data_IF_898040449737
#
_entry.id   IF_898040449737
#
_cell.length_a   1.000
_cell.length_b   1.000
_cell.length_c   1.000
_cell.angle_alpha   90.00
_cell.angle_beta   90.00
_cell.angle_gamma   90.00
#
_symmetry.space_group_name_H-M   'P 1'
#
loop_
_entity.id
_entity.type
_entity.pdbx_description
1 polymer ?
#
# COMPACT_ATOMS: atom_id res chain seq x y z
N UNK A 1 13.77 20.69 12.70
CA UNK A 1 12.84 19.99 11.82
C UNK A 1 12.45 20.04 9.74
N UNK A 2 13.25 19.70 9.64
CA UNK A 2 13.49 19.63 8.21
C UNK A 2 12.51 18.99 7.50
N UNK A 3 11.44 20.09 6.84
CA UNK A 3 10.04 19.60 5.91
C UNK A 3 10.89 19.61 4.71
N UNK A 4 11.81 19.29 4.39
CA UNK A 4 11.99 19.24 3.02
C UNK A 4 10.94 18.46 2.09
N UNK A 5 10.25 18.48 1.03
CA UNK A 5 8.95 17.38 0.84
C UNK A 5 10.48 16.57 0.00
N UNK A 6 10.09 14.64 0.85
CA UNK A 6 10.74 13.75 0.19
C UNK A 6 11.04 14.14 -1.84
N UNK A 7 12.46 14.34 -1.51
CA UNK A 7 12.87 14.78 -3.03
C UNK A 7 13.00 13.83 -4.22
N UNK A 8 11.55 13.58 -4.48
CA UNK A 8 10.87 12.64 -5.33
C UNK A 8 12.25 12.67 -6.97
N UNK A 9 12.37 14.07 -7.04
CA UNK A 9 13.05 14.61 -8.32
C UNK A 9 14.22 14.24 -8.37
N UNK A 10 14.65 14.49 -7.16
CA UNK A 10 16.55 14.06 -6.59
C UNK A 10 17.08 12.92 -7.20
N UNK A 11 16.15 12.19 -6.25
CA UNK A 11 16.66 10.93 -6.58
C UNK A 11 16.12 9.34 -7.48
N UNK A 12 14.82 9.63 -7.56
CA UNK A 12 14.16 8.82 -8.79
C UNK A 12 14.11 9.23 -10.42
N UNK A 13 13.86 10.59 -10.50
CA UNK A 13 13.30 11.42 -11.87
C UNK A 13 14.57 11.62 -12.87
N UNK A 14 16.20 11.55 -12.04
CA UNK A 14 17.19 11.32 -13.31
C UNK A 14 17.03 10.02 -13.83
N UNK A 15 17.09 9.23 -13.34
CA UNK A 15 16.64 7.80 -13.63
C UNK A 15 15.71 7.64 -14.70
N UNK A 16 14.43 7.78 -14.53
CA UNK A 16 13.10 7.65 -15.25
C UNK A 16 13.13 8.34 -16.70
N UNK A 17 14.25 9.77 -16.34
CA UNK A 17 13.89 10.28 -18.01
C UNK A 17 14.41 10.12 -18.68
N UNK A 18 15.67 9.22 -18.65
CA UNK A 18 16.86 9.50 -19.84
C UNK A 18 16.98 8.05 -20.58
N UNK A 19 15.73 7.12 -19.81
CA UNK A 19 15.68 5.31 -20.36
C UNK A 19 14.17 4.71 -20.47
N UNK A 20 13.99 4.18 -21.43
CA UNK A 20 12.87 3.50 -21.12
C UNK A 20 12.45 3.13 -20.35
N UNK A 21 11.86 3.03 -18.81
CA UNK A 21 11.77 2.44 -18.09
C UNK A 21 10.50 1.31 -18.27
N UNK A 22 10.43 0.36 -17.97
CA UNK A 22 10.18 -0.96 -18.17
C UNK A 22 9.15 -1.50 -16.64
N UNK A 23 7.85 -1.60 -16.88
CA UNK A 23 6.87 -1.70 -15.46
C UNK A 23 6.13 -3.29 -15.94
N UNK A 24 6.25 -3.99 -15.15
CA UNK A 24 5.68 -5.25 -14.88
C UNK A 24 4.07 -4.99 -14.14
N UNK A 25 3.52 -5.59 -14.43
CA UNK A 25 1.93 -5.77 -14.10
C UNK A 25 1.20 -6.74 -14.34
N UNK A 26 0.43 -7.09 -13.27
CA UNK A 26 -0.47 -8.10 -13.20
C UNK A 26 -1.94 -7.92 -12.68
N UNK A 27 -1.65 -6.45 -12.51
CA UNK A 27 -3.16 -5.99 -11.85
C UNK A 27 -4.19 -5.60 -12.93
N UNK A 28 -5.34 -6.18 -13.02
CA UNK A 28 -6.40 -6.49 -13.64
C UNK A 28 -6.84 -4.39 -13.91
N UNK A 29 -6.86 -4.65 -15.23
CA UNK A 29 -7.53 -2.85 -15.71
C UNK A 29 -8.64 -2.75 -14.90
N UNK A 30 -9.71 -3.48 -14.67
CA UNK A 30 -10.72 -3.02 -13.77
C UNK A 30 -10.43 -2.64 -12.41
N UNK A 31 -9.15 -2.69 -11.68
CA UNK A 31 -8.49 -2.28 -10.44
C UNK A 31 -8.25 -1.28 -10.72
N UNK A 32 -8.12 -0.35 -9.59
CA UNK A 32 -7.90 1.12 -10.04
C UNK A 32 -6.40 1.13 -9.82
N UNK A 33 -5.56 0.54 -9.40
CA UNK A 33 -3.76 0.33 -9.42
C UNK A 33 -3.70 -0.24 -10.93
N UNK A 34 -4.19 -1.02 -11.60
CA UNK A 34 -4.38 -1.33 -12.95
C UNK A 34 -4.49 -0.44 -14.04
N UNK A 35 -5.91 0.26 -13.89
CA UNK A 35 -6.66 1.70 -14.61
C UNK A 35 -4.97 2.89 -14.63
N UNK A 36 -4.97 3.01 -13.47
CA UNK A 36 -3.55 4.21 -13.11
C UNK A 36 -2.20 3.68 -14.15
N UNK A 37 -1.60 2.64 -14.00
CA UNK A 37 -0.35 2.02 -14.46
C UNK A 37 -0.87 2.03 -15.82
N UNK A 38 -1.42 1.77 -16.49
CA UNK A 38 -1.74 1.86 -18.05
C UNK A 38 -1.98 3.36 -18.62
N UNK A 39 -2.70 4.44 -17.63
CA UNK A 39 -2.46 6.09 -17.83
C UNK A 39 -1.64 6.13 -17.92
N UNK A 40 -0.66 6.07 -16.56
CA UNK A 40 0.10 7.10 -15.99
C UNK A 40 1.70 6.69 -16.36
N UNK A 41 1.69 5.38 -16.35
CA UNK A 41 3.09 4.89 -17.25
C UNK A 41 3.21 4.84 -18.85
N UNK A 42 2.03 5.27 -19.54
CA UNK A 42 1.97 4.93 -21.07
C UNK A 42 1.98 6.56 -21.52
N UNK A 43 1.24 7.90 -20.50
CA UNK A 43 2.05 8.87 -20.83
C UNK A 43 3.18 9.54 -20.61
N UNK A 44 4.17 8.41 -19.92
CA UNK A 44 5.36 8.82 -19.48
C UNK A 44 6.07 8.02 -20.55
N UNK A 45 5.91 7.54 -21.13
CA UNK A 45 6.26 6.26 -22.54
C UNK A 45 7.00 5.53 -21.74
N UNK A 46 6.67 4.30 -20.81
CA UNK A 46 7.17 3.77 -20.20
C UNK A 46 6.88 2.61 -21.03
N UNK A 47 7.90 1.01 -21.39
CA UNK A 47 7.52 0.30 -21.48
C UNK A 47 6.15 -0.59 -20.41
N UNK A 48 5.45 -0.79 -20.72
CA UNK A 48 4.20 -1.86 -19.87
C UNK A 48 4.33 -3.21 -20.14
N UNK A 49 4.89 -4.11 -19.67
CA UNK A 49 4.86 -5.49 -19.65
C UNK A 49 3.65 -6.29 -19.11
N UNK A 50 2.68 -6.89 -19.89
CA UNK A 50 1.54 -7.70 -19.34
C UNK A 50 1.65 -8.95 -18.66
N UNK A 51 1.23 -9.34 -17.81
CA UNK A 51 0.75 -11.18 -17.59
C UNK A 51 -0.59 -10.91 -17.66
N UNK A 52 -1.39 -11.55 -18.49
CA UNK A 52 -2.51 -11.87 -18.05
C UNK A 52 -3.02 -12.97 -17.12
N UNK A 53 -2.09 -14.14 -16.66
CA UNK A 53 -2.17 -14.54 -16.07
C UNK A 53 -1.36 -15.04 -15.01
N UNK A 54 -1.82 -15.48 -13.62
CA UNK A 54 -0.86 -15.79 -12.52
C UNK A 54 -0.27 -16.97 -12.83
N UNK A 55 -0.35 -17.78 -13.41
CA UNK A 55 0.22 -19.16 -13.68
C UNK A 55 1.00 -18.88 -14.83
N UNK A 56 1.77 -18.19 -15.47
CA UNK A 56 2.63 -17.66 -16.25
C UNK A 56 3.14 -16.51 -15.51
N UNK A 57 3.01 -16.21 -14.67
CA UNK A 57 3.84 -15.15 -13.87
C UNK A 57 5.46 -15.40 -13.77
N UNK A 58 5.70 -16.50 -13.48
CA UNK A 58 7.18 -16.71 -13.42
C UNK A 58 8.03 -16.33 -14.48
N UNK A 59 6.99 -17.33 -15.58
CA UNK A 59 7.53 -17.27 -16.80
C UNK A 59 7.55 -15.66 -17.53
N UNK A 60 6.48 -15.28 -17.19
CA UNK A 60 6.66 -14.21 -18.43
C UNK A 60 7.57 -12.28 -17.71
N UNK A 61 8.09 -13.15 -16.33
CA UNK A 61 8.74 -12.39 -15.38
C UNK A 61 9.98 -12.97 -16.12
N UNK A 62 10.51 -13.96 -16.48
CA UNK A 62 11.90 -14.16 -17.03
C UNK A 62 12.16 -14.09 -18.36
N UNK A 63 11.16 -13.83 -19.28
CA UNK A 63 11.21 -13.25 -20.54
C UNK A 63 11.27 -11.76 -21.27
N UNK A 64 10.54 -11.21 -19.77
CA UNK A 64 10.27 -9.68 -20.13
C UNK A 64 11.08 -8.62 -18.95
N UNK A 65 12.01 -8.36 -19.38
CA UNK A 65 12.93 -7.16 -18.50
C UNK A 65 11.87 -6.39 -18.20
N UNK A 66 11.92 -5.59 -17.01
CA UNK A 66 11.38 -5.08 -16.22
C UNK A 66 11.91 -4.57 -14.80
N UNK A 67 11.90 -3.00 -14.72
CA UNK A 67 12.63 -1.84 -13.74
C UNK A 67 11.91 -2.40 -12.61
N UNK A 68 10.56 -2.00 -12.70
CA UNK A 68 9.53 -1.93 -11.62
C UNK A 68 8.22 -2.84 -11.48
N UNK A 69 7.50 -2.93 -10.36
CA UNK A 69 6.32 -3.80 -10.53
C UNK A 69 5.62 -3.42 -9.47
N UNK A 70 4.60 -3.05 -9.62
CA UNK A 70 3.06 -2.97 -8.65
C UNK A 70 2.37 -4.04 -8.31
N UNK A 71 2.50 -4.19 -6.97
CA UNK A 71 2.40 -6.03 -6.64
C UNK A 71 1.39 -5.96 -5.29
N UNK A 72 0.67 -6.93 -5.10
CA UNK A 72 0.62 -6.71 -3.40
C UNK A 72 1.53 -7.83 -3.02
N UNK A 73 1.38 -7.70 -0.92
CA UNK A 73 2.22 -8.34 -0.45
C UNK A 73 3.26 -10.28 -0.77
N UNK A 74 2.12 -10.61 -0.90
CA UNK A 74 1.96 -12.15 -1.91
C UNK A 74 2.77 -12.67 -2.81
N UNK A 75 2.88 -11.79 -3.76
CA UNK A 75 3.86 -11.48 -4.61
C UNK A 75 5.39 -10.85 -4.54
N UNK A 76 4.96 -9.92 -3.34
CA UNK A 76 6.66 -9.60 -2.70
C UNK A 76 6.80 -10.69 -2.21
N UNK A 77 6.61 -11.39 -1.62
CA UNK A 77 7.04 -12.79 -0.49
C UNK A 77 7.59 -13.68 -1.64
N UNK A 78 6.54 -13.56 -2.86
CA UNK A 78 7.24 -14.73 -4.13
C UNK A 78 8.73 -14.13 -4.27
N UNK A 79 8.38 -13.01 -4.63
CA UNK A 79 9.77 -12.30 -5.59
C UNK A 79 10.83 -12.66 -4.21
N UNK A 80 10.95 -12.34 -3.11
CA UNK A 80 11.68 -12.69 -2.07
C UNK A 80 12.30 -13.90 -1.77
N UNK A 81 11.42 -15.16 -1.73
CA UNK A 81 11.85 -16.53 -1.64
C UNK A 81 12.47 -17.04 -3.13
N UNK A 82 12.18 -16.38 -4.52
CA UNK A 82 13.15 -16.73 -5.37
C UNK A 82 14.64 -15.90 -5.34
N UNK A 83 14.50 -14.83 -4.82
CA UNK A 83 15.85 -14.07 -4.22
C UNK A 83 16.77 -15.51 -2.94
N UNK A 84 15.96 -15.67 -2.25
CA UNK A 84 16.54 -16.32 -1.10
C UNK A 84 16.99 -17.90 -1.77
N UNK A 85 16.50 -18.27 -2.98
CA UNK A 85 16.92 -19.22 -3.50
C UNK A 85 18.00 -19.04 -4.58
N UNK A 86 18.69 -18.14 -4.73
CA UNK A 86 19.53 -17.56 -4.96
C UNK A 86 18.72 -17.55 -6.85
N UNK A 87 17.80 -17.07 -7.41
CA UNK A 87 17.01 -17.02 -8.82
C UNK A 87 17.00 -15.77 -8.79
N UNK A 88 17.92 -14.96 -8.77
CA UNK A 88 17.20 -13.21 -8.76
C UNK A 88 17.62 -12.92 -10.46
N UNK A 89 18.15 -13.71 -11.09
CA UNK A 89 18.33 -13.84 -12.60
C UNK A 89 17.19 -14.18 -13.32
N UNK A 90 15.69 -14.91 -12.97
CA UNK A 90 14.93 -15.07 -13.34
C UNK A 90 13.62 -13.86 -13.22
N UNK A 91 14.28 -12.73 -12.50
CA UNK A 91 13.32 -11.14 -12.16
C UNK A 91 13.89 -10.60 -13.61
N UNK A 92 15.03 -10.98 -13.92
CA UNK A 92 15.49 -10.31 -15.40
C UNK A 92 15.28 -8.74 -15.38
N UNK A 93 15.93 -8.18 -14.38
CA UNK A 93 16.17 -7.06 -13.93
C UNK A 93 15.31 -6.12 -13.27
N UNK A 94 14.25 -6.83 -13.02
CA UNK A 94 13.68 -6.28 -11.48
C UNK A 94 14.30 -5.59 -10.27
N UNK A 95 13.59 -4.53 -9.83
CA UNK A 95 14.77 -3.88 -8.76
C UNK A 95 13.42 -2.98 -8.22
N UNK A 96 12.46 -2.27 -8.39
CA UNK A 96 11.86 -1.66 -7.46
C UNK A 96 10.41 -2.26 -7.84
N UNK A 97 9.71 -2.21 -6.34
CA UNK A 97 8.64 -2.85 -5.89
C UNK A 97 7.76 -1.26 -5.48
N UNK A 98 6.42 -1.42 -5.80
CA UNK A 98 5.31 -0.69 -5.35
C UNK A 98 4.56 -1.48 -4.61
N UNK A 99 4.61 -1.68 -3.26
CA UNK A 99 3.41 -2.92 -2.32
C UNK A 99 2.05 -1.46 -2.07
N UNK A 100 0.93 -2.51 -2.11
CA UNK A 100 -0.26 -1.71 -2.09
C UNK A 100 -0.78 -2.68 -1.18
N UNK A 101 -2.14 -2.49 -0.43
CA UNK A 101 -3.51 -3.30 -0.51
C UNK A 101 -3.09 -4.19 1.16
N UNK A 102 -1.82 -4.00 1.59
CA UNK A 102 -1.58 -4.27 3.09
C UNK A 102 -0.29 -4.56 3.51
N UNK A 103 0.26 -4.11 4.59
CA UNK A 103 1.33 -3.70 5.32
C UNK A 103 2.05 -5.15 4.65
N UNK A 104 3.59 -4.80 4.17
CA UNK A 104 5.05 -5.73 4.00
C UNK A 104 4.95 -6.57 5.35
N UNK A 105 5.53 -7.28 5.53
CA UNK A 105 6.17 -7.84 7.13
C UNK A 105 7.95 -7.12 6.72
N UNK A 106 8.53 -6.58 7.78
CA UNK A 106 9.95 -5.88 7.83
C UNK A 106 10.71 -6.59 7.89
N UNK A 107 9.87 -8.23 7.68
CA UNK A 107 11.76 -9.09 7.73
C UNK A 107 11.80 -9.73 5.93
N UNK A 108 10.27 -9.47 5.35
CA UNK A 108 10.52 -9.63 3.61
C UNK A 108 11.02 -8.48 3.59
N UNK A 109 10.68 -6.93 3.81
CA UNK A 109 11.14 -6.30 3.28
C UNK A 109 12.79 -5.67 3.30
N UNK A 110 13.34 -5.99 4.21
CA UNK A 110 14.66 -5.78 5.11
C UNK A 110 15.51 -6.81 3.80
N UNK A 111 14.70 -8.38 3.92
CA UNK A 111 15.76 -9.24 2.92
C UNK A 111 15.74 -8.63 1.64
N UNK A 112 14.75 -8.29 0.92
CA UNK A 112 14.91 -7.05 -0.43
C UNK A 112 16.13 -6.32 -0.74
N UNK A 113 15.73 -5.35 0.27
CA UNK A 113 16.47 -4.07 0.54
C UNK A 113 18.13 -4.88 0.78
N UNK A 114 18.41 -5.56 1.44
CA UNK A 114 19.61 -6.42 0.92
C UNK A 114 20.16 -6.68 0.17
N UNK A 115 19.23 -7.31 -0.75
CA UNK A 115 19.44 -7.95 -1.83
C UNK A 115 19.16 -6.95 -2.80
N UNK A 116 19.43 -5.46 -2.61
CA UNK A 116 20.08 -4.39 -4.19
C UNK A 116 17.96 -3.88 -4.35
N UNK A 117 17.28 -4.26 -3.99
CA UNK A 117 15.45 -3.70 -4.27
C UNK A 117 15.32 -2.95 -3.51
N UNK A 118 14.73 -1.73 -4.46
CA UNK A 118 13.91 -0.68 -3.37
C UNK A 118 12.64 -1.04 -3.40
N UNK A 119 12.00 -0.39 -2.14
CA UNK A 119 10.03 -1.12 -1.67
C UNK A 119 9.99 0.54 -1.39
N UNK A 120 8.48 0.76 -2.32
CA UNK A 120 7.51 1.36 -1.67
C UNK A 120 6.37 0.30 -1.48
N UNK A 121 5.85 1.60 -0.06
CA UNK A 121 4.25 1.00 0.26
C UNK A 121 3.24 2.41 0.56
N UNK A 122 2.36 2.17 -0.13
CA UNK A 122 1.39 2.44 -0.74
C UNK A 122 -0.33 2.27 -0.15
N UNK A 123 -0.38 3.56 0.54
CA UNK A 123 -1.66 3.69 1.36
C UNK A 123 -2.65 4.21 0.47
N UNK A 124 -3.57 3.07 0.02
CA UNK A 124 -4.54 3.85 -1.04
C UNK A 124 -6.23 2.79 -0.95
N UNK A 125 -7.37 3.34 -1.67
CA UNK A 125 -8.08 2.91 -1.89
C UNK A 125 -9.16 3.39 -3.06
N UNK A 126 -9.99 2.61 -3.62
CA UNK A 126 -10.50 2.96 -4.80
C UNK A 126 -11.12 4.27 -4.85
N UNK A 127 -11.82 4.88 -3.95
CA UNK A 127 -12.61 6.23 -3.54
C UNK A 127 -11.08 7.70 -3.39
N UNK A 128 -10.06 6.85 -3.21
CA UNK A 128 -8.64 7.83 -3.79
C UNK A 128 -7.93 7.42 -5.11
N UNK A 129 -8.31 8.59 -5.93
CA UNK A 129 -7.40 8.30 -7.13
C UNK A 129 -5.90 8.15 -7.56
N UNK A 130 -5.53 7.90 -6.54
CA UNK A 130 -3.51 8.13 -6.17
C UNK A 130 -3.83 7.24 -5.04
N UNK A 131 -2.45 8.23 -3.95
CA UNK A 131 -2.10 7.48 -2.42
C UNK A 131 -2.15 8.72 -1.98
N UNK A 132 -2.87 8.10 -0.91
CA UNK A 132 -3.09 9.23 1.02
C UNK A 132 -1.81 9.27 1.27
N UNK A 133 -1.13 8.05 1.44
CA UNK A 133 0.25 7.99 2.26
C UNK A 133 1.22 7.35 1.54
N UNK A 134 2.41 7.30 1.60
CA UNK A 134 3.70 6.59 0.63
C UNK A 134 4.52 6.38 1.76
N UNK A 135 4.92 5.07 1.80
CA UNK A 135 6.15 4.42 2.94
C UNK A 135 7.33 4.30 2.02
N UNK A 136 8.32 5.35 1.97
CA UNK A 136 9.67 5.53 0.88
C UNK A 136 10.77 4.24 2.12
N UNK A 137 10.40 4.36 3.56
CA UNK A 137 11.19 3.48 4.09
C UNK A 137 12.03 2.44 3.67
N UNK A 138 13.34 2.58 3.85
CA UNK A 138 14.01 1.06 3.56
C UNK A 138 14.23 0.40 4.80
N UNK A 139 14.69 0.91 5.92
CA UNK A 139 15.59 0.30 7.07
C UNK A 139 14.43 1.12 8.14
N UNK A 140 15.26 0.23 9.33
CA UNK A 140 14.67 1.52 10.70
C UNK A 140 13.03 1.00 11.41
N UNK A 141 12.66 1.72 12.10
CA UNK A 141 11.29 1.76 13.09
C UNK A 141 10.21 1.92 12.12
N UNK A 142 10.58 2.87 10.82
CA UNK A 142 9.07 3.01 10.08
C UNK A 142 8.44 1.99 9.09
N UNK A 143 9.05 0.53 9.11
CA UNK A 143 9.10 -0.50 8.15
C UNK A 143 7.60 -0.72 7.84
N UNK A 144 7.13 -0.68 9.36
CA UNK A 144 5.27 -1.16 9.68
C UNK A 144 4.26 0.24 9.40
N UNK A 145 5.25 1.53 9.05
CA UNK A 145 4.41 2.52 8.74
C UNK A 145 3.62 2.44 7.29
N UNK A 146 2.19 3.21 7.56
CA UNK A 146 1.47 3.53 6.02
C UNK A 146 2.32 4.64 5.08
N UNK A 147 3.24 5.49 5.80
CA UNK A 147 3.63 6.62 5.45
C UNK A 147 3.57 7.47 6.15
N UNK A 148 3.74 8.80 5.42
CA UNK A 148 3.41 10.10 5.26
C UNK A 148 2.53 10.36 4.14
N UNK A 149 2.07 11.74 4.52
CA UNK A 149 1.17 11.86 3.10
C UNK A 149 2.26 12.05 1.67
N UNK A 150 1.64 11.82 0.81
CA UNK A 150 2.38 11.87 -0.16
C UNK A 150 2.50 13.55 -0.96
N UNK A 151 2.23 14.24 0.05
CA UNK A 151 2.33 15.97 -0.33
C UNK A 151 1.45 16.72 -1.97
N UNK A 152 0.50 15.90 -2.05
CA UNK A 152 -0.46 16.19 -3.12
C UNK A 152 -1.83 16.21 -2.52
N UNK A 153 -2.04 15.37 -1.41
CA UNK A 153 -3.34 15.42 -0.88
C UNK A 153 -2.66 15.69 0.87
N UNK A 154 -4.05 16.47 1.38
CA UNK A 154 -3.83 16.66 2.99
C UNK A 154 -4.81 15.50 3.38
N UNK A 155 -3.66 14.98 4.44
CA UNK A 155 -4.13 13.69 5.42
C UNK A 155 -3.87 14.24 6.74
N UNK A 156 -5.17 13.72 7.21
CA UNK A 156 -5.20 13.24 9.04
C UNK A 156 -6.08 12.59 9.41
N UNK A 157 -5.83 12.77 10.83
CA UNK A 157 -6.75 11.49 11.65
C UNK A 157 -7.19 12.56 12.34
N UNK A 158 -8.62 11.98 12.49
CA UNK A 158 -9.47 12.98 13.33
C UNK A 158 -9.77 12.33 14.67
N UNK A 159 -10.60 13.03 15.66
CA UNK A 159 -10.84 13.04 16.80
C UNK A 159 -11.18 11.66 16.91
N UNK A 160 -12.17 10.54 16.51
CA UNK A 160 -12.30 9.34 16.91
C UNK A 160 -11.07 8.37 15.79
N UNK A 161 -9.94 8.84 15.68
CA UNK A 161 -8.58 8.04 14.94
C UNK A 161 -8.40 7.58 13.67
N UNK A 162 -10.07 8.07 12.83
CA UNK A 162 -10.25 7.85 11.80
C UNK A 162 -9.15 8.75 10.53
N UNK A 163 -8.50 7.86 9.62
CA UNK A 163 -7.70 8.73 8.70
C UNK A 163 -9.02 9.62 7.65
N UNK A 164 -8.22 10.45 7.56
CA UNK A 164 -9.37 11.83 6.39
C UNK A 164 -8.48 12.20 5.66
N UNK A 165 -9.35 12.05 4.24
CA UNK A 165 -8.35 12.94 3.35
C UNK A 165 -9.02 13.69 2.47
N UNK A 166 -8.03 14.74 1.63
CA UNK A 166 -8.73 16.03 1.37
C UNK A 166 -7.80 15.97 0.04
N UNK A 167 -8.30 16.71 -0.79
CA UNK A 167 -7.14 16.81 -2.24
C UNK A 167 -7.96 16.40 -3.34
N UNK A 168 -7.10 17.10 -4.64
CA UNK A 168 -7.52 16.09 -5.98
C UNK A 168 -7.47 14.91 -6.35
N UNK A 169 -7.00 14.43 -5.24
CA UNK A 169 -6.94 12.82 -5.42
C UNK A 169 -8.65 11.77 -5.05
N UNK A 170 -8.82 12.88 -4.40
CA UNK A 170 -10.53 12.39 -3.58
C UNK A 170 -11.51 12.08 -5.09
N UNK A 171 -12.07 11.30 -4.93
CA UNK A 171 -13.54 10.53 -5.74
C UNK A 171 -14.49 11.83 -5.96
N UNK A 172 -15.10 11.85 -6.96
CA UNK A 172 -16.15 12.75 -7.05
C UNK A 172 -18.04 12.50 -6.67
N UNK A 173 -17.22 11.21 -6.60
CA UNK A 173 -18.66 10.29 -5.43
C UNK A 173 -18.91 9.38 -6.12
N UNK A 174 -19.39 8.39 -5.38
CA UNK A 174 -20.74 7.28 -6.16
C UNK A 174 -21.85 7.34 -6.74
N UNK A 175 -21.23 6.72 -8.24
CA UNK A 175 -22.58 6.78 -9.42
C UNK A 175 -23.43 6.38 -9.23
N UNK A 176 -24.62 7.49 -8.71
CA UNK A 176 -26.01 7.44 -8.83
C UNK A 176 -26.82 7.06 -7.58
N UNK A 177 -25.42 7.50 -6.24
CA UNK A 177 -25.48 7.33 -5.12
C UNK A 177 -25.38 8.61 -4.28
N UNK A 178 -26.12 9.33 -4.32
CA UNK A 178 -25.58 11.00 -3.41
C UNK A 178 -25.94 10.84 -1.72
N UNK A 179 -26.39 9.88 -1.38
CA UNK A 179 -26.05 9.15 -0.29
C UNK A 179 -25.20 8.92 0.65
N UNK A 180 -24.93 7.78 -0.37
CA UNK A 180 -23.93 6.73 -0.06
C UNK A 180 -21.95 8.35 -0.20
N UNK A 181 -22.00 9.01 -1.06
CA UNK A 181 -21.15 10.13 -1.34
C UNK A 181 -21.29 10.92 0.14
N UNK A 182 -22.24 11.50 0.55
CA UNK A 182 -22.27 12.54 1.48
C UNK A 182 -22.08 11.53 2.79
N UNK A 183 -21.89 10.58 3.18
CA UNK A 183 -21.54 9.74 4.46
C UNK A 183 -20.31 9.75 3.95
N UNK A 184 -20.03 9.24 2.85
CA UNK A 184 -17.91 9.40 3.06
C UNK A 184 -17.40 10.38 2.79
N UNK A 185 -18.02 11.55 1.94
CA UNK A 185 -17.55 12.72 1.77
C UNK A 185 -18.13 13.79 2.43
N UNK A 186 -17.58 14.91 3.54
CA UNK A 186 -18.14 15.47 4.28
C UNK A 186 -18.35 17.01 3.62
N UNK A 187 -18.96 17.45 4.48
CA UNK A 187 -19.17 19.07 3.57
C UNK A 187 -17.80 20.08 3.43
N UNK A 188 -16.66 19.36 3.69
CA UNK A 188 -15.51 20.48 3.84
C UNK A 188 -14.50 19.80 2.82
N UNK A 189 -15.03 18.24 2.37
CA UNK A 189 -14.55 17.78 1.18
C UNK A 189 -13.95 16.55 1.24
N UNK A 190 -13.63 16.45 3.05
CA UNK A 190 -12.94 15.30 3.67
C UNK A 190 -13.27 14.24 3.13
N UNK A 191 -12.41 12.93 2.82
CA UNK A 191 -13.25 11.68 2.79
C UNK A 191 -12.81 10.77 3.62
N UNK A 192 -13.99 10.32 4.64
CA UNK A 192 -13.65 9.55 5.70
C UNK A 192 -13.59 8.19 4.78
N UNK A 193 -12.31 7.30 5.36
CA UNK A 193 -12.02 6.50 4.94
C UNK A 193 -12.12 4.98 5.82
N UNK A 194 -13.01 4.87 6.58
CA UNK A 194 -13.09 3.84 7.78
C UNK A 194 -12.20 3.15 8.01
N UNK A 195 -10.80 3.90 8.14
CA UNK A 195 -9.53 3.21 8.31
C UNK A 195 -9.03 3.92 9.79
N UNK A 196 -8.80 3.02 10.74
CA UNK A 196 -8.31 3.96 11.79
C UNK A 196 -6.53 3.72 12.00
N UNK A 197 -5.88 4.85 12.67
CA UNK A 197 -4.88 5.29 12.73
C UNK A 197 -4.03 5.84 13.69
N UNK A 198 -2.64 5.77 14.37
CA UNK A 198 -2.38 6.51 14.97
C UNK A 198 -0.99 7.47 14.31
N UNK A 199 -0.59 8.56 14.41
CA UNK A 199 0.77 9.44 14.40
C UNK A 199 1.89 9.79 15.07
N UNK A 200 2.99 9.34 14.76
CA UNK A 200 3.97 9.99 15.61
C UNK A 200 4.66 11.15 15.46
N UNK A 201 5.44 11.20 16.52
CA UNK A 201 5.76 12.13 16.79
C UNK A 201 6.83 12.64 15.21
N UNK A 202 6.91 12.45 14.26
CA UNK A 202 7.84 12.21 13.37
C UNK A 202 6.91 12.47 11.72
N UNK A 203 5.49 12.10 12.09
CA UNK A 203 4.76 12.32 10.84
C UNK A 203 4.23 10.98 10.54
N UNK A 204 4.96 10.11 10.65
CA UNK A 204 4.24 8.57 10.26
C UNK A 204 3.11 8.11 10.94
N UNK A 205 2.21 7.65 9.46
CA UNK A 205 0.73 6.77 10.30
C UNK A 205 1.20 5.48 10.65
N UNK A 206 -0.08 5.17 11.35
CA UNK A 206 0.55 3.09 11.50
C UNK A 206 -1.08 3.09 11.88
N UNK A 207 -1.46 1.96 10.82
CA UNK A 207 -2.51 1.39 11.02
C UNK A 207 -3.40 0.45 12.12
N UNK A 208 -4.68 1.44 12.77
CA UNK A 208 -4.49 0.63 14.23
C UNK A 208 -5.97 0.08 13.95
N UNK A 209 -6.82 -0.08 12.95
CA UNK A 209 -7.74 -1.25 12.34
C UNK A 209 -8.46 -0.44 11.75
N UNK A 210 -9.81 -0.81 11.90
CA UNK A 210 -10.94 -0.51 10.77
C UNK A 210 -12.36 -0.16 11.68
N UNK A 211 -12.81 0.95 11.19
CA UNK A 211 -14.13 1.74 12.07
C UNK A 211 -15.11 0.45 12.01
N UNK A 212 -15.53 -0.02 11.06
CA UNK A 212 -16.71 -1.23 10.96
C UNK A 212 -16.34 -2.31 11.44
N UNK A 213 -14.91 -2.95 11.79
CA UNK A 213 -14.45 -4.21 12.40
C UNK A 213 -14.32 -4.17 13.85
N UNK A 214 -14.64 -2.63 14.71
CA UNK A 214 -14.32 -2.55 15.90
C UNK A 214 -15.44 -3.36 16.93
N UNK A 215 -15.09 -4.19 17.73
CA UNK A 215 -15.73 -4.69 18.43
C UNK A 215 -16.31 -3.93 19.65
N UNK A 216 -16.87 -3.46 20.17
CA UNK A 216 -17.57 -2.96 21.44
C UNK A 216 -17.86 -3.88 22.38
N UNK A 217 -17.21 -3.65 23.44
CA UNK A 217 -17.37 -4.18 24.82
C UNK A 217 -18.21 -3.77 25.41
N UNK A 218 -19.22 -4.45 26.31
CA UNK A 218 -20.49 -3.99 27.44
C UNK A 218 -19.65 -2.90 28.31
N UNK A 219 -18.39 -2.86 28.21
CA UNK A 219 -18.20 -2.39 29.29
C UNK A 219 -17.45 -0.60 28.10
N UNK A 220 -18.13 -0.44 26.90
CA UNK A 220 -17.93 0.74 26.22
C UNK A 220 -16.81 0.87 25.65
N UNK A 221 -15.47 -0.07 25.69
CA UNK A 221 -14.23 -0.24 25.38
C UNK A 221 -14.49 -0.65 23.98
N UNK A 222 -13.70 0.12 22.67
CA UNK A 222 -13.78 -0.27 21.31
C UNK A 222 -12.41 -1.02 21.34
N UNK A 223 -11.97 -2.49 20.64
CA UNK A 223 -11.27 -3.25 20.40
C UNK A 223 -10.99 -3.58 18.67
N UNK A 224 -10.26 -3.87 18.32
CA UNK A 224 -9.73 -3.79 17.31
C UNK A 224 -9.64 -5.27 17.29
N UNK A 225 -10.16 -6.24 16.59
CA UNK A 225 -9.49 -7.41 15.97
C UNK A 225 -8.42 -7.66 15.46
N UNK A 226 -7.97 -6.64 14.23
CA UNK A 226 -7.17 -6.66 13.89
C UNK A 226 -5.36 -6.70 14.83
N UNK A 227 -5.56 -5.84 15.41
CA UNK A 227 -4.69 -5.84 16.49
C UNK A 227 -4.46 -7.31 17.84
N UNK A 228 -5.50 -7.87 17.86
CA UNK A 228 -5.77 -9.05 18.66
C UNK A 228 -5.00 -10.24 17.58
N UNK A 229 -5.51 -10.36 16.43
CA UNK A 229 -4.89 -11.16 15.60
C UNK A 229 -3.55 -11.13 15.40
N UNK A 230 -2.91 -10.11 15.38
CA UNK A 230 -1.44 -10.05 15.03
C UNK A 230 -1.08 -9.71 16.56
N UNK A 231 -1.05 -9.69 17.43
CA UNK A 231 -0.93 -9.98 18.84
C UNK A 231 -1.00 -11.91 18.78
N UNK A 232 -1.56 -12.35 18.66
CA UNK A 232 -1.86 -13.74 18.17
C UNK A 232 -0.90 -14.58 17.62
N UNK A 233 -0.83 -13.94 16.18
CA UNK A 233 0.00 -14.61 15.30
C UNK A 233 1.53 -14.42 15.23
N UNK A 234 1.92 -13.89 16.85
CA UNK A 234 3.46 -13.90 17.12
C UNK A 234 3.88 -15.37 17.66
N UNK A 235 2.73 -16.10 18.25
CA UNK A 235 2.91 -17.31 18.25
C UNK A 235 3.08 -18.36 17.07
N UNK A 236 4.03 -18.43 17.45
CA UNK A 236 4.63 -20.06 16.08
C UNK A 236 3.50 -20.69 16.14
N UNK A 237 2.93 -21.52 17.51
CA UNK A 237 1.69 -22.54 16.97
C UNK A 237 0.52 -22.05 16.09
N UNK A 238 0.18 -20.46 15.97
CA UNK A 238 -0.97 -19.98 15.47
C UNK A 238 -0.46 -19.46 13.69
N UNK A 239 -0.95 -20.87 13.09
CA UNK A 239 -0.52 -20.16 11.41
C UNK A 239 -1.90 -18.75 10.87
N UNK A 240 -3.15 -19.02 11.07
CA UNK A 240 -4.05 -18.38 11.14
C UNK A 240 -5.48 -18.06 11.93
N UNK A 241 -5.36 -17.10 12.28
CA UNK A 241 -6.38 -16.32 13.35
C UNK A 241 -7.55 -15.31 12.82
N UNK A 242 -9.04 -15.56 13.10
CA UNK A 242 -9.89 -14.84 12.92
C UNK A 242 -10.56 -14.55 14.50
N UNK A 243 -10.49 -13.28 15.11
CA UNK A 243 -11.31 -12.38 16.19
C UNK A 243 -12.04 -11.67 15.87
N UNK A 244 -13.53 -12.01 16.00
CA UNK A 244 -14.99 -11.75 15.93
C UNK A 244 -15.41 -11.60 17.15
N UNK A 245 -16.80 -10.85 17.30
CA UNK A 245 -17.53 -10.57 18.24
C UNK A 245 -18.44 -11.91 18.49
N UNK A 246 -18.40 -12.47 19.87
CA UNK A 246 -19.82 -13.16 19.52
C UNK A 246 -20.35 -13.58 20.90
N UNK A 247 -21.89 -12.75 20.90
CA UNK A 247 -22.23 -12.62 21.72
C UNK A 247 -22.22 -11.50 23.15
N UNK A 248 -21.09 -10.30 22.41
CA UNK A 248 -20.58 -8.97 23.18
C UNK A 248 -19.40 -9.52 23.81
N UNK A 249 -18.68 -11.11 23.61
CA UNK A 249 -17.66 -11.44 24.11
C UNK A 249 -17.23 -11.89 23.07
N UNK A 250 -15.30 -11.72 22.97
CA UNK A 250 -14.38 -11.75 22.16
C UNK A 250 -13.56 -13.41 22.52
#
# INVERSE_FOLDING_TARGET
>A
CDTTPFDYEERLVPQYLDQTFSHFTLVPMFHLAGFICYFVYGIQGWTLNLCCDARDLRRDMSLMHSDAMSTPPVLVEMICNEVKRGHADRLNGLWNLSCSSAILDPAILSDLVKNGFYINQCYSMTELAGYGLLNVTQEGDHLRALGKPDGFSEVKVDETGEICVRGGCVMLGYYKDPEATAETIDKDGWLHTGDLARVDEEGYYYMTGRKKNLIILDSGENVSPEELEKLLGKCDAIKECIVKEMGKKI
#
